data_IF_924885949188
#
_entry.id   IF_924885949188
#
_cell.length_a   1.000
_cell.length_b   1.000
_cell.length_c   1.000
_cell.angle_alpha   90.00
_cell.angle_beta   90.00
_cell.angle_gamma   90.00
#
_symmetry.space_group_name_H-M   'P 1'
#
loop_
_entity.id
_entity.type
_entity.pdbx_description
1 polymer ?
#
# COMPACT_ATOMS: atom_id res chain seq x y z
N UNK A 1 -1.38 39.33 -10.85
CA UNK A 1 -1.81 39.71 -9.33
C UNK A 1 -2.96 40.88 -9.19
N UNK A 2 -3.32 40.90 -8.50
CA UNK A 2 -4.09 42.14 -7.59
C UNK A 2 -3.56 42.56 -6.21
N UNK A 3 -3.59 44.35 -6.84
CA UNK A 3 -2.99 44.54 -5.00
C UNK A 3 -4.21 45.01 -4.22
N UNK A 4 -4.12 44.23 -2.89
CA UNK A 4 -5.44 44.74 -2.36
C UNK A 4 -5.50 46.04 -1.54
N UNK A 5 -4.63 46.79 -1.72
CA UNK A 5 -4.79 48.26 -1.16
C UNK A 5 -4.19 48.24 0.45
N UNK A 6 -4.16 47.19 1.19
CA UNK A 6 -2.95 46.95 2.70
C UNK A 6 -1.93 46.45 2.20
N UNK A 7 -1.15 46.68 1.58
CA UNK A 7 0.60 46.16 1.53
C UNK A 7 0.42 44.42 1.14
N UNK A 8 -0.75 43.75 0.78
CA UNK A 8 -0.32 42.64 0.08
C UNK A 8 -1.18 42.31 -1.15
N UNK A 9 -1.03 41.55 -2.08
CA UNK A 9 -0.97 41.13 -3.00
C UNK A 9 -1.65 39.59 -3.21
N UNK A 10 -2.71 39.55 -4.13
CA UNK A 10 -2.94 38.21 -4.76
C UNK A 10 -3.27 37.85 -6.27
N UNK A 11 -2.49 36.24 -6.57
CA UNK A 11 -3.12 35.89 -8.05
C UNK A 11 -4.20 34.99 -7.98
N UNK A 12 -5.28 35.08 -8.26
CA UNK A 12 -6.28 34.31 -8.32
C UNK A 12 -5.71 32.71 -8.75
N UNK A 13 -7.03 31.56 -8.32
CA UNK A 13 -6.41 30.65 -8.68
C UNK A 13 -6.35 30.49 -10.25
N UNK A 14 -6.44 29.52 -10.87
CA UNK A 14 -6.00 29.32 -12.24
C UNK A 14 -5.63 30.13 -13.32
N UNK A 15 -5.21 30.96 -12.64
CA UNK A 15 -4.55 32.30 -13.43
C UNK A 15 -2.99 31.74 -14.16
N UNK A 16 -2.38 31.02 -13.31
CA UNK A 16 -1.28 30.06 -14.31
C UNK A 16 -1.41 29.12 -15.32
N UNK A 17 -0.41 28.51 -16.07
CA UNK A 17 -0.58 27.49 -16.64
C UNK A 17 -0.91 26.17 -15.68
N UNK A 18 -1.44 25.05 -16.43
CA UNK A 18 -1.00 23.60 -15.35
C UNK A 18 0.54 23.71 -15.25
N UNK A 19 1.19 23.69 -14.01
CA UNK A 19 2.28 23.38 -13.64
C UNK A 19 2.50 21.64 -13.73
N UNK A 20 3.43 21.36 -13.97
CA UNK A 20 4.45 20.05 -14.10
C UNK A 20 4.56 19.81 -12.45
N UNK A 21 4.42 18.56 -12.30
CA UNK A 21 4.98 18.27 -10.67
C UNK A 21 6.43 18.44 -10.77
N UNK A 22 6.78 19.09 -9.39
CA UNK A 22 8.13 19.37 -8.85
C UNK A 22 8.03 20.95 -8.78
N UNK A 23 9.35 21.40 -7.86
CA UNK A 23 9.68 22.84 -7.72
C UNK A 23 9.34 23.86 -8.97
N UNK A 24 8.82 24.68 -8.81
CA UNK A 24 8.56 25.95 -9.54
C UNK A 24 8.87 26.86 -9.20
N UNK A 25 10.19 27.86 -9.56
CA UNK A 25 10.73 29.65 -9.11
C UNK A 25 9.51 30.22 -9.84
N UNK A 26 8.71 30.92 -8.97
CA UNK A 26 7.66 32.25 -8.68
C UNK A 26 8.54 33.99 -8.99
N UNK A 27 8.68 34.48 -9.37
CA UNK A 27 9.67 35.82 -9.64
C UNK A 27 8.53 37.08 -9.63
N UNK A 28 8.34 37.60 -8.41
CA UNK A 28 7.19 38.89 -8.44
C UNK A 28 7.89 40.62 -8.87
N UNK A 29 7.63 41.41 -9.09
CA UNK A 29 7.83 42.73 -9.25
C UNK A 29 6.68 43.46 -8.78
N UNK A 30 7.21 44.50 -8.27
CA UNK A 30 6.14 45.56 -8.64
C UNK A 30 6.74 47.26 -9.09
N UNK A 31 5.65 48.02 -10.00
CA UNK A 31 5.90 49.09 -10.16
C UNK A 31 4.88 50.13 -9.62
N UNK A 32 5.75 50.72 -9.10
CA UNK A 32 4.92 52.26 -8.91
C UNK A 32 4.01 52.91 -9.97
N UNK A 33 3.58 54.01 -9.22
CA UNK A 33 2.94 55.17 -10.19
C UNK A 33 3.62 56.21 -11.28
N UNK A 34 4.86 55.87 -10.61
CA UNK A 34 5.90 57.07 -11.62
C UNK A 34 6.27 56.09 -12.41
N UNK A 35 6.39 55.00 -12.62
CA UNK A 35 6.75 53.77 -13.82
C UNK A 35 8.06 53.03 -13.05
N UNK A 36 8.61 53.28 -11.74
CA UNK A 36 9.75 52.55 -11.70
C UNK A 36 9.71 51.01 -11.07
N UNK A 37 10.22 50.20 -11.43
CA UNK A 37 10.08 48.74 -11.10
C UNK A 37 10.56 48.16 -10.17
N UNK A 38 10.18 47.62 -9.08
CA UNK A 38 11.28 46.87 -7.75
C UNK A 38 11.92 46.13 -8.09
N UNK A 39 13.35 45.51 -7.71
CA UNK A 39 13.92 44.58 -7.87
C UNK A 39 13.16 43.08 -7.59
N UNK A 40 13.34 41.71 -8.58
CA UNK A 40 12.40 41.00 -8.41
C UNK A 40 12.66 40.17 -6.94
N UNK A 41 11.19 39.60 -6.52
CA UNK A 41 11.25 38.93 -5.28
C UNK A 41 11.12 37.14 -5.78
N UNK A 42 11.64 36.37 -5.49
CA UNK A 42 11.36 35.05 -5.97
C UNK A 42 11.00 34.24 -4.23
N UNK A 43 10.19 33.17 -4.93
CA UNK A 43 9.92 32.14 -4.42
C UNK A 43 9.73 30.62 -4.75
N UNK A 44 9.15 29.63 -4.27
CA UNK A 44 9.60 28.57 -4.87
C UNK A 44 7.52 27.73 -4.74
N UNK A 45 6.91 27.51 -5.63
CA UNK A 45 6.15 26.70 -5.17
C UNK A 45 6.49 25.30 -5.57
N UNK A 46 5.98 23.95 -5.03
CA UNK A 46 5.97 22.83 -5.24
C UNK A 46 4.50 21.95 -5.97
N UNK A 47 4.58 21.37 -6.48
CA UNK A 47 3.32 21.34 -6.90
C UNK A 47 3.97 19.51 -7.05
N UNK A 48 2.63 18.55 -6.33
CA UNK A 48 2.85 17.45 -6.41
C UNK A 48 0.88 16.61 -6.74
N UNK A 49 1.44 16.24 -8.22
CA UNK A 49 -0.21 15.54 -8.49
C UNK A 49 -0.25 14.08 -8.53
N UNK A 50 0.64 13.37 -8.22
CA UNK A 50 1.31 12.10 -8.60
C UNK A 50 0.11 11.70 -7.52
N UNK A 51 -0.81 10.42 -7.76
CA UNK A 51 -1.24 9.78 -6.96
C UNK A 51 -0.03 8.53 -6.19
N UNK A 52 -0.18 8.13 -4.78
CA UNK A 52 0.78 7.43 -4.01
C UNK A 52 0.07 5.77 -4.74
N UNK A 53 0.97 4.63 -5.04
CA UNK A 53 0.80 3.73 -5.33
C UNK A 53 0.97 2.81 -4.09
N UNK A 54 0.20 1.54 -3.68
CA UNK A 54 0.44 0.23 -3.00
C UNK A 54 0.87 -0.98 -3.76
N UNK A 55 1.39 -1.72 -2.97
CA UNK A 55 1.98 -2.99 -2.81
C UNK A 55 1.79 -3.59 -1.55
N UNK A 56 1.03 -4.96 -1.49
CA UNK A 56 0.92 -5.67 -0.58
C UNK A 56 1.80 -6.60 -1.12
N UNK A 57 2.49 -7.09 -0.28
CA UNK A 57 3.32 -8.77 -0.10
C UNK A 57 3.52 -9.30 1.04
N UNK A 58 3.32 -10.81 1.48
CA UNK A 58 3.44 -11.95 1.78
C UNK A 58 5.46 -12.14 2.39
N UNK A 59 5.74 -12.53 3.00
CA UNK A 59 6.76 -13.58 3.17
C UNK A 59 6.29 -15.07 2.99
N UNK A 60 5.02 -15.39 3.08
CA UNK A 60 4.62 -16.49 3.12
C UNK A 60 3.39 -16.87 2.64
N UNK A 61 3.56 -17.37 1.10
CA UNK A 61 1.84 -17.64 0.06
C UNK A 61 1.10 -19.06 0.59
N UNK A 62 1.68 -19.94 1.58
CA UNK A 62 1.23 -20.96 1.25
C UNK A 62 0.92 -21.62 2.92
N UNK A 63 0.21 -21.22 3.77
CA UNK A 63 0.26 -21.05 4.98
C UNK A 63 -0.58 -22.52 5.62
N UNK A 64 -0.15 -23.52 6.41
CA UNK A 64 -0.36 -24.63 7.18
C UNK A 64 -1.36 -24.40 8.44
N UNK A 65 -1.83 -25.06 9.13
CA UNK A 65 -2.99 -24.89 9.99
C UNK A 65 -1.74 -24.32 11.04
N UNK A 66 -2.27 -22.92 11.77
CA UNK A 66 -1.64 -22.53 12.86
C UNK A 66 -0.95 -21.68 12.18
N UNK A 67 -0.01 -21.79 11.01
CA UNK A 67 0.93 -20.99 10.84
C UNK A 67 0.22 -19.28 10.31
N UNK A 68 1.27 -18.23 10.86
CA UNK A 68 1.03 -16.66 10.85
C UNK A 68 1.84 -16.31 9.63
N UNK A 69 1.44 -15.52 8.55
CA UNK A 69 2.34 -14.31 7.48
C UNK A 69 2.83 -12.77 8.00
N UNK A 70 3.87 -13.02 7.47
CA UNK A 70 3.79 -11.73 7.79
C UNK A 70 3.53 -10.54 6.46
N UNK A 71 2.40 -10.04 6.42
CA UNK A 71 2.16 -8.78 5.82
C UNK A 71 3.11 -7.45 5.08
N UNK A 72 3.36 -7.29 4.37
CA UNK A 72 4.34 -5.48 4.29
C UNK A 72 2.94 -5.26 2.93
N UNK A 73 2.78 -3.46 3.40
CA UNK A 73 2.35 -3.12 2.56
C UNK A 73 3.46 -1.68 2.16
N UNK A 74 3.77 -1.72 1.00
CA UNK A 74 4.44 -1.08 0.78
C UNK A 74 4.13 0.29 -0.83
N UNK A 75 4.07 1.21 -0.11
CA UNK A 75 3.20 2.44 -0.73
C UNK A 75 4.99 3.07 -1.76
N UNK A 76 4.72 3.89 -2.64
CA UNK A 76 5.65 4.65 -3.85
C UNK A 76 6.39 5.25 -3.16
N UNK A 77 5.99 6.05 -2.13
CA UNK A 77 5.82 7.51 -0.74
C UNK A 77 5.62 7.68 0.42
N UNK A 78 5.74 8.27 0.89
CA UNK A 78 5.02 8.44 2.84
C UNK A 78 3.57 9.09 2.48
N UNK A 79 2.95 8.28 3.49
CA UNK A 79 1.38 8.56 2.93
C UNK A 79 0.98 9.27 4.25
N UNK A 80 -0.13 9.61 4.40
CA UNK A 80 -1.40 10.17 5.43
C UNK A 80 -2.82 9.46 5.69
N UNK A 81 -3.41 9.37 6.99
CA UNK A 81 -4.70 8.51 7.14
C UNK A 81 -4.69 7.30 6.63
N UNK A 82 -3.58 6.07 6.49
CA UNK A 82 -3.52 4.74 6.12
C UNK A 82 -3.65 4.28 7.78
N UNK A 83 -4.54 3.55 7.86
CA UNK A 83 -4.55 2.58 8.98
C UNK A 83 -5.25 1.40 8.92
N UNK A 84 -5.42 0.38 10.17
CA UNK A 84 -6.68 -0.69 10.12
C UNK A 84 -7.56 -0.36 9.77
N UNK A 85 -8.43 0.25 9.31
CA UNK A 85 -9.86 0.40 9.17
C UNK A 85 -10.13 0.67 7.42
N UNK A 86 -8.72 1.09 6.82
CA UNK A 86 -8.24 0.91 5.19
C UNK A 86 -8.14 -0.58 4.79
N UNK A 87 -7.90 -1.49 5.80
CA UNK A 87 -7.83 -2.96 5.08
C UNK A 87 -8.91 -3.56 5.22
N UNK A 88 -9.02 -4.38 4.32
CA UNK A 88 -10.54 -5.68 4.12
C UNK A 88 -9.92 -7.15 4.11
N UNK A 89 -9.96 -7.82 5.47
CA UNK A 89 -9.51 -9.03 5.55
C UNK A 89 -10.14 -9.97 5.36
N UNK A 90 -10.07 -11.39 4.79
CA UNK A 90 -11.37 -12.24 4.50
C UNK A 90 -10.50 -13.32 4.66
N UNK A 91 -10.79 -14.40 5.67
CA UNK A 91 -10.04 -15.86 6.13
C UNK A 91 -9.21 -15.80 7.12
N UNK A 92 -9.35 -14.98 7.99
CA UNK A 92 -8.38 -14.47 9.13
C UNK A 92 -8.44 -13.17 9.44
N UNK A 93 -7.70 -12.96 10.41
CA UNK A 93 -7.68 -11.89 10.87
C UNK A 93 -5.99 -10.76 10.86
N UNK A 94 -5.78 -9.52 10.66
CA UNK A 94 -4.75 -9.36 10.60
C UNK A 94 -4.16 -8.41 11.94
N UNK A 95 -3.08 -8.32 12.48
CA UNK A 95 -2.67 -8.10 13.90
C UNK A 95 -1.12 -7.12 13.60
N UNK A 96 -1.27 -5.99 14.61
CA UNK A 96 0.21 -5.28 14.47
C UNK A 96 0.50 -4.48 13.72
N UNK A 97 -0.37 -3.80 12.87
CA UNK A 97 -0.27 -2.63 11.95
C UNK A 97 1.11 -1.90 12.31
N UNK A 98 1.85 -1.62 11.71
CA UNK A 98 3.07 -0.24 12.61
C UNK A 98 3.91 0.00 11.14
N UNK A 99 4.60 1.08 11.40
CA UNK A 99 5.22 1.55 10.34
C UNK A 99 6.17 2.51 11.19
N UNK A 100 7.45 2.49 10.37
CA UNK A 100 8.90 4.06 11.05
C UNK A 100 9.11 4.61 9.99
N UNK A 101 8.48 5.16 8.74
CA UNK A 101 8.37 5.94 7.74
C UNK A 101 7.32 6.45 6.90
N UNK A 102 6.16 5.91 7.10
CA UNK A 102 4.53 6.01 6.64
C UNK A 102 4.87 5.13 4.94
N UNK A 103 5.86 4.97 4.92
CA UNK A 103 6.17 4.20 3.38
C UNK A 103 6.16 2.59 3.48
N UNK A 104 6.82 2.09 4.29
CA UNK A 104 6.27 0.59 4.42
C UNK A 104 5.83 0.38 5.94
N UNK A 105 4.87 -0.49 5.81
CA UNK A 105 3.97 -0.84 6.84
C UNK A 105 4.15 -2.32 6.60
N UNK A 106 4.23 -2.94 8.41
CA UNK A 106 3.93 -4.37 8.38
C UNK A 106 2.84 -4.66 9.57
N UNK A 107 2.57 -5.89 9.30
CA UNK A 107 1.08 -6.46 9.83
C UNK A 107 1.30 -7.99 9.97
N UNK A 108 0.90 -8.31 11.15
CA UNK A 108 0.75 -10.01 11.14
C UNK A 108 -0.69 -10.60 10.44
N UNK A 109 -1.03 -11.68 9.83
CA UNK A 109 -1.86 -12.00 9.35
C UNK A 109 -2.17 -13.35 10.23
N UNK A 110 -3.31 -14.05 10.60
CA UNK A 110 -3.26 -15.39 11.57
C UNK A 110 -4.82 -15.69 10.66
N UNK A 111 -4.38 -17.03 9.71
CA UNK A 111 -5.68 -17.62 9.56
C UNK A 111 -7.07 -18.12 10.50
N UNK A 112 -8.30 -17.61 9.70
CA UNK A 112 -9.40 -18.49 11.19
C UNK A 112 -9.62 -19.38 11.47
N UNK A 113 -8.84 -20.82 10.70
CA UNK A 113 -9.01 -22.18 10.56
C UNK A 113 -10.14 -22.56 9.97
N UNK A 114 -10.93 -21.39 9.29
CA UNK A 114 -12.38 -21.75 8.92
C UNK A 114 -11.99 -22.74 7.22
N UNK A 115 -11.09 -22.70 6.63
CA UNK A 115 -10.61 -23.11 5.26
C UNK A 115 -11.15 -21.88 4.18
N UNK A 116 -11.42 -20.63 4.10
CA UNK A 116 -11.97 -19.84 3.54
C UNK A 116 -10.50 -19.11 2.75
N UNK A 117 -10.47 -19.18 2.04
CA UNK A 117 -9.61 -18.51 0.60
C UNK A 117 -8.80 -17.05 1.30
N UNK A 118 -7.76 -16.77 1.77
CA UNK A 118 -7.16 -15.51 2.34
C UNK A 118 -7.23 -14.28 1.57
N UNK A 119 -7.80 -13.34 1.64
CA UNK A 119 -7.62 -11.64 1.04
C UNK A 119 -7.73 -11.07 1.94
N UNK A 120 -6.59 -9.52 1.33
CA UNK A 120 -6.20 -8.76 1.93
C UNK A 120 -5.98 -7.38 1.22
N UNK A 121 -7.00 -6.69 1.32
CA UNK A 121 -7.48 -6.00 0.00
C UNK A 121 -7.49 -4.20 0.71
N UNK A 122 -7.05 -3.23 0.58
CA UNK A 122 -6.76 -1.79 0.19
C UNK A 122 -7.40 -1.31 -0.67
N UNK A 123 -8.65 -0.75 -0.72
CA UNK A 123 -9.44 -0.23 -1.47
C UNK A 123 -8.77 1.44 -2.40
N UNK A 124 -8.79 1.74 -3.38
CA UNK A 124 -8.81 3.30 -3.88
C UNK A 124 -9.53 4.16 -3.23
N UNK A 125 -8.37 4.93 -2.90
CA UNK A 125 -8.72 6.69 -2.31
C UNK A 125 -9.04 6.15 -1.16
N UNK A 126 -8.71 5.20 -0.33
CA UNK A 126 -8.86 4.68 1.72
C UNK A 126 -7.32 5.74 1.71
N UNK A 127 -6.60 6.11 1.48
CA UNK A 127 -5.52 6.94 2.35
C UNK A 127 -5.14 7.63 0.96
N UNK A 128 -4.08 9.11 1.91
CA UNK A 128 -3.32 9.88 0.49
C UNK A 128 -1.86 10.02 0.43
N UNK A 129 -1.42 11.22 -0.02
CA UNK A 129 -0.15 11.27 0.51
C UNK A 129 -0.09 12.18 1.08
N UNK A 130 0.94 13.21 1.31
CA UNK A 130 1.06 14.31 2.36
C UNK A 130 0.63 15.63 2.19
N UNK A 131 -0.15 15.93 0.61
CA UNK A 131 -0.46 17.19 -0.24
C UNK A 131 -1.65 16.65 -0.56
N UNK A 132 -1.97 15.60 -0.69
CA UNK A 132 -4.21 15.13 -0.44
C UNK A 132 -4.48 14.34 -1.74
N UNK A 133 -3.43 13.88 -2.48
CA UNK A 133 -3.49 13.16 -3.66
C UNK A 133 -4.06 11.33 -2.99
N UNK A 134 -5.21 10.99 -3.84
CA UNK A 134 -5.55 10.19 -3.41
C UNK A 134 -5.03 8.72 -3.55
N UNK A 135 -4.61 8.13 -2.81
CA UNK A 135 -3.85 6.54 -3.43
C UNK A 135 -4.77 5.74 -3.94
N UNK A 136 -3.86 4.39 -5.07
CA UNK A 136 -4.26 3.66 -5.39
C UNK A 136 -4.33 2.44 -4.62
N UNK A 137 -5.19 1.66 -4.55
CA UNK A 137 -5.49 0.10 -3.68
C UNK A 137 -4.60 -0.55 -4.43
N UNK A 138 -4.34 -1.74 -3.62
CA UNK A 138 -4.10 -3.48 -3.84
C UNK A 138 -4.58 -4.45 -3.05
N UNK A 139 -4.58 -5.90 -3.93
CA UNK A 139 -5.23 -7.06 -3.07
C UNK A 139 -4.17 -7.93 -3.48
N UNK A 140 -3.83 -8.37 -2.13
CA UNK A 140 -3.23 -10.04 -2.11
C UNK A 140 -4.06 -10.83 -1.76
N UNK A 141 -4.68 -12.06 -2.90
CA UNK A 141 -5.31 -12.84 -2.34
C UNK A 141 -5.08 -14.34 -3.50
N UNK A 142 -5.54 -15.28 -3.34
CA UNK A 142 -5.44 -16.24 -4.70
C UNK A 142 -4.95 -16.20 -5.48
N UNK A 143 -4.97 -14.98 -6.55
CA UNK A 143 -4.33 -15.12 -7.89
C UNK A 143 -2.87 -15.06 -7.62
N UNK A 144 -2.57 -13.81 -6.22
CA UNK A 144 -0.92 -14.34 -6.32
C UNK A 144 -0.37 -15.15 -5.91
N UNK A 145 -1.26 -16.44 -5.17
CA UNK A 145 -1.11 -17.44 -4.77
C UNK A 145 -1.17 -17.65 -3.27
N UNK A 146 -1.76 -16.69 -2.84
CA UNK A 146 -1.72 -16.70 -1.27
C UNK A 146 -2.82 -17.62 -0.60
N UNK A 147 -2.78 -18.57 -0.32
CA UNK A 147 -3.47 -19.65 0.05
C UNK A 147 -3.24 -19.94 1.89
N UNK A 148 -4.65 -20.65 2.10
CA UNK A 148 -4.33 -21.39 3.51
C UNK A 148 -4.54 -22.99 3.22
N UNK A 149 -4.00 -23.96 3.16
CA UNK A 149 -4.17 -25.38 3.44
C UNK A 149 -4.54 -25.72 5.01
N UNK A 150 -5.41 -26.04 5.51
CA UNK A 150 -5.73 -26.67 6.84
C UNK A 150 -5.66 -28.36 6.67
N UNK A 151 -5.66 -29.16 5.53
CA UNK A 151 -5.90 -30.62 5.04
C UNK A 151 -4.25 -31.03 4.99
N UNK A 152 -3.96 -31.63 6.48
CA UNK A 152 -3.32 -32.62 6.43
C UNK A 152 -3.02 -34.07 5.23
N UNK A 153 -2.33 -34.43 4.36
CA UNK A 153 -2.11 -35.48 3.88
C UNK A 153 -2.47 -37.34 4.35
N UNK A 154 -3.27 -37.92 4.01
CA UNK A 154 -3.35 -39.02 4.27
C UNK A 154 -2.62 -39.91 4.18
N UNK A 155 -1.91 -40.86 4.81
CA UNK A 155 -0.96 -41.99 4.05
C UNK A 155 -1.97 -43.16 4.51
N UNK A 156 -1.91 -43.68 3.93
CA UNK A 156 -2.82 -45.44 3.67
C UNK A 156 -1.26 -46.22 3.80
N UNK A 157 -1.04 -47.25 4.60
CA UNK A 157 -0.29 -48.72 3.97
C UNK A 157 -1.24 -49.85 4.17
N UNK A 158 -1.18 -50.97 3.24
CA UNK A 158 -2.02 -51.97 3.20
C UNK A 158 -1.17 -52.67 4.07
N UNK A 159 -1.54 -53.90 5.14
CA UNK A 159 -1.20 -54.84 5.50
C UNK A 159 -0.59 -55.84 4.40
N UNK A 160 0.56 -56.88 4.60
CA UNK A 160 1.05 -57.41 4.36
C UNK A 160 1.65 -58.99 5.32
N UNK A 161 0.67 -60.00 4.52
CA UNK A 161 1.20 -61.22 5.11
C UNK A 161 1.80 -62.08 4.29
N UNK A 162 3.22 -62.46 4.63
CA UNK A 162 4.07 -63.12 3.72
C UNK A 162 5.02 -63.83 4.02
N UNK A 163 5.91 -65.03 3.77
CA UNK A 163 6.49 -65.79 4.15
C UNK A 163 7.53 -65.15 3.51
N UNK A 164 8.05 -63.86 2.34
CA UNK A 164 9.22 -63.06 1.93
C UNK A 164 9.48 -62.65 3.26
N UNK A 165 11.19 -62.14 3.41
CA UNK A 165 11.98 -61.97 4.60
C UNK A 165 12.23 -60.54 4.33
N UNK A 166 11.99 -60.22 3.12
CA UNK A 166 12.13 -59.16 1.98
C UNK A 166 10.85 -58.25 1.20
N UNK A 167 9.95 -58.63 2.00
CA UNK A 167 8.52 -58.34 1.29
C UNK A 167 8.21 -56.50 0.77
N UNK A 168 7.73 -56.12 -0.41
CA UNK A 168 7.76 -55.20 -0.89
C UNK A 168 6.29 -54.58 -0.53
N UNK A 169 6.94 -53.00 0.56
CA UNK A 169 5.47 -52.70 1.04
C UNK A 169 5.12 -51.42 0.06
N UNK A 170 3.68 -51.45 0.06
CA UNK A 170 3.11 -50.38 -0.79
C UNK A 170 2.34 -49.54 0.08
N UNK A 171 1.71 -48.14 -0.60
CA UNK A 171 0.69 -47.20 0.46
C UNK A 171 0.22 -46.10 -0.73
N UNK A 172 -0.19 -45.16 -0.13
CA UNK A 172 -0.76 -44.16 -1.22
C UNK A 172 -0.56 -42.86 0.13
N UNK A 173 -0.54 -42.10 -0.48
CA UNK A 173 0.06 -40.34 -0.17
C UNK A 173 -0.85 -39.55 -1.39
N UNK A 174 -1.64 -38.97 -0.29
CA UNK A 174 -2.82 -37.89 -0.96
C UNK A 174 -2.00 -36.46 -0.66
#
# INVERSE_FOLDING_TARGET
AVNNGDGTWTLADNTLPVLADGPHTVSVTATDVAGNVSTPVTGTVTVDATAPTLAITTDDLALAAGEDANITFTFSEAVAGFDVSDITVVGGTLTGLTTTDNITWTAVFTPDGTGTAPSIAVADGSYTDVVGNLGTGDVLDGTDGFIVDLVAPVVTFADVSTNDTTPALTGTID
#
